data_IF_661432635985
#
_entry.id   IF_661432635985
#
_cell.length_a   1.000
_cell.length_b   1.000
_cell.length_c   1.000
_cell.angle_alpha   90.00
_cell.angle_beta   90.00
_cell.angle_gamma   90.00
#
_symmetry.space_group_name_H-M   'P 1'
#
loop_
_entity.id
_entity.type
_entity.pdbx_description
1 polymer ?
#
# COMPACT_ATOMS: atom_id res chain seq x y z
N UNK A 1 -11.96 -6.02 -5.82
CA UNK A 1 -12.32 -6.19 -4.18
C UNK A 1 -11.30 -5.33 -3.54
N UNK A 2 -11.75 -5.13 -2.53
CA UNK A 2 -10.94 -4.24 -1.21
C UNK A 2 -11.08 -5.19 -0.04
N UNK A 3 -9.41 -5.36 0.45
CA UNK A 3 -8.95 -6.49 1.29
C UNK A 3 -8.33 -5.18 2.31
N UNK A 4 -9.42 -5.07 3.82
CA UNK A 4 -9.06 -4.22 4.70
C UNK A 4 -8.24 -5.10 5.37
N UNK A 5 -6.91 -4.53 6.15
CA UNK A 5 -5.85 -4.68 7.06
C UNK A 5 -5.93 -4.28 8.71
N UNK A 6 -6.51 -4.68 9.37
CA UNK A 6 -6.66 -3.54 10.56
C UNK A 6 -5.43 -4.87 11.50
N UNK A 7 -4.66 -3.55 12.69
CA UNK A 7 -3.93 -4.99 13.45
C UNK A 7 -4.52 -5.52 14.67
N UNK A 8 -5.38 -4.48 15.19
CA UNK A 8 -6.35 -4.76 16.36
C UNK A 8 -7.55 -4.80 16.22
N UNK A 9 -8.17 -5.29 16.81
CA UNK A 9 -9.93 -5.97 16.66
C UNK A 9 -10.72 -4.63 17.29
N UNK A 10 -10.13 -3.79 18.38
CA UNK A 10 -10.49 -2.07 18.55
C UNK A 10 -10.40 -1.20 17.30
N UNK A 11 -9.37 -1.43 16.56
CA UNK A 11 -9.60 -0.64 15.38
C UNK A 11 -10.58 -0.84 14.26
N UNK A 12 -10.78 -2.17 14.49
CA UNK A 12 -11.52 -2.66 13.27
C UNK A 12 -13.10 -2.55 13.38
N UNK A 13 -13.52 -2.92 14.38
CA UNK A 13 -14.68 -2.59 15.24
C UNK A 13 -15.83 -1.47 15.00
N UNK A 14 -15.83 -0.64 14.60
CA UNK A 14 -16.32 0.31 14.04
C UNK A 14 -16.73 0.56 12.73
N UNK A 15 -15.51 0.08 12.05
CA UNK A 15 -15.66 -0.42 10.45
C UNK A 15 -16.71 -1.80 10.43
N UNK A 16 -16.53 -2.60 10.81
CA UNK A 16 -16.91 -3.92 10.84
C UNK A 16 -18.68 -3.37 11.29
N UNK A 17 -18.85 -3.14 12.42
CA UNK A 17 -20.15 -2.69 12.77
C UNK A 17 -20.61 -1.50 11.45
N UNK A 18 -20.04 -0.67 10.83
CA UNK A 18 -21.19 0.48 10.25
C UNK A 18 -21.00 -0.23 8.77
N UNK A 19 -20.28 -1.45 8.59
CA UNK A 19 -20.71 -1.85 7.39
C UNK A 19 -21.15 -3.14 7.14
N UNK A 20 -21.46 -3.21 8.14
CA UNK A 20 -22.40 -4.51 8.49
C UNK A 20 -21.88 -6.21 8.36
N UNK A 21 -20.44 -6.18 8.28
CA UNK A 21 -19.28 -7.16 8.24
C UNK A 21 -19.65 -8.28 8.98
N UNK A 22 -19.48 -9.36 8.23
CA UNK A 22 -19.87 -10.84 9.03
C UNK A 22 -18.31 -12.04 9.10
N UNK A 23 -18.14 -12.35 10.29
CA UNK A 23 -17.46 -12.64 10.33
C UNK A 23 -17.20 -14.15 9.40
N UNK A 24 -16.58 -14.79 8.49
CA UNK A 24 -16.36 -16.06 8.32
C UNK A 24 -15.79 -16.90 8.82
N UNK A 25 -16.07 -17.83 9.30
CA UNK A 25 -15.98 -19.12 10.44
C UNK A 25 -15.34 -20.11 10.11
N UNK A 26 -15.36 -20.16 8.44
CA UNK A 26 -14.52 -20.95 7.63
C UNK A 26 -12.91 -20.45 7.84
N UNK A 27 -12.51 -19.30 7.77
CA UNK A 27 -11.30 -18.70 7.67
C UNK A 27 -10.86 -19.96 9.24
N UNK A 28 -9.57 -20.07 9.56
CA UNK A 28 -8.99 -21.29 10.55
C UNK A 28 -7.89 -20.61 10.49
N UNK A 29 -6.96 -19.32 10.00
CA UNK A 29 -5.83 -18.68 10.12
C UNK A 29 -6.16 -17.42 10.94
N UNK A 30 -7.02 -16.85 10.35
CA UNK A 30 -7.30 -15.15 10.58
C UNK A 30 -9.14 -15.01 11.48
N UNK A 31 -8.62 -13.92 12.10
CA UNK A 31 -10.43 -13.17 12.18
C UNK A 31 -10.53 -12.61 10.94
N UNK A 32 -11.29 -13.05 10.05
CA UNK A 32 -11.84 -12.21 8.81
C UNK A 32 -13.20 -11.86 8.92
N UNK A 33 -13.73 -10.90 8.33
CA UNK A 33 -14.93 -10.22 8.50
C UNK A 33 -15.33 -9.59 6.76
N UNK A 34 -16.39 -10.21 6.28
CA UNK A 34 -16.74 -9.63 4.60
C UNK A 34 -18.15 -9.22 4.35
N UNK A 35 -18.40 -8.46 3.71
CA UNK A 35 -19.52 -8.11 3.22
C UNK A 35 -20.40 -8.97 2.74
N UNK A 36 -21.43 -9.33 1.92
CA UNK A 36 -22.94 -10.27 1.44
C UNK A 36 -21.73 -11.23 0.48
N UNK A 37 -21.45 -10.51 -0.43
CA UNK A 37 -21.08 -10.38 -1.81
C UNK A 37 -18.88 -10.37 -1.63
N UNK A 38 -18.36 -10.23 -0.92
CA UNK A 38 -16.92 -10.68 -0.35
C UNK A 38 -16.47 -9.03 -1.43
N UNK A 39 -16.79 -8.03 -1.54
CA UNK A 39 -16.27 -7.06 -2.36
C UNK A 39 -15.21 -6.37 -1.16
N UNK A 40 -15.98 -6.39 -0.15
CA UNK A 40 -14.86 -5.64 1.05
C UNK A 40 -14.59 -6.45 2.20
N UNK A 41 -13.37 -7.23 2.18
CA UNK A 41 -12.93 -8.26 3.39
C UNK A 41 -11.72 -7.87 3.88
N UNK A 42 -12.61 -7.81 5.73
CA UNK A 42 -11.66 -7.00 7.00
C UNK A 42 -11.01 -8.13 7.62
N UNK A 43 -9.38 -8.55 7.78
CA UNK A 43 -8.65 -9.22 8.12
C UNK A 43 -8.22 -8.24 9.88
N UNK A 44 -7.82 -9.17 10.77
CA UNK A 44 -7.62 -8.70 11.91
C UNK A 44 -6.02 -9.19 11.78
N UNK A 45 -4.74 -8.57 11.85
CA UNK A 45 -4.08 -8.98 11.26
C UNK A 45 -2.88 -9.61 12.84
N UNK A 46 -3.00 -9.24 13.45
CA UNK A 46 -2.30 -8.86 14.87
C UNK A 46 -1.17 -7.72 14.59
N UNK A 47 -0.87 -7.47 15.95
CA UNK A 47 0.21 -6.09 16.29
C UNK A 47 1.85 -6.26 15.89
N UNK A 48 2.41 -5.68 14.37
CA UNK A 48 3.72 -5.71 14.99
C UNK A 48 3.91 -6.28 13.11
N UNK A 49 5.27 -6.20 12.62
CA UNK A 49 5.60 -6.50 11.19
C UNK A 49 5.11 -7.75 10.83
N UNK A 50 5.54 -8.96 11.38
CA UNK A 50 5.65 -10.26 10.73
C UNK A 50 4.11 -10.57 10.94
N UNK A 51 3.18 -10.22 11.54
CA UNK A 51 2.04 -10.40 11.81
C UNK A 51 1.11 -9.60 10.26
N UNK A 52 1.58 -8.32 10.24
CA UNK A 52 1.34 -7.92 9.18
C UNK A 52 1.84 -8.61 7.68
N UNK A 53 2.70 -8.71 7.72
CA UNK A 53 3.57 -9.66 6.05
C UNK A 53 2.61 -10.74 6.23
N UNK A 54 2.60 -11.19 7.08
CA UNK A 54 1.84 -13.08 6.65
C UNK A 54 0.39 -12.96 6.44
N UNK A 55 -0.04 -12.00 7.43
CA UNK A 55 -1.44 -11.89 7.43
C UNK A 55 -1.96 -11.39 5.83
N UNK A 56 -0.99 -10.29 4.85
CA UNK A 56 -0.90 -9.58 3.89
C UNK A 56 -0.67 -10.82 3.19
N UNK A 57 0.11 -11.59 2.76
CA UNK A 57 0.46 -12.43 2.14
C UNK A 57 -0.93 -13.74 2.05
N UNK A 58 -1.26 -14.29 3.31
CA UNK A 58 -2.39 -14.88 3.55
C UNK A 58 -3.79 -14.58 2.33
N UNK A 59 -4.14 -12.89 2.78
CA UNK A 59 -5.00 -12.35 2.58
C UNK A 59 -4.90 -12.17 0.93
N UNK A 60 -4.18 -12.07 0.39
CA UNK A 60 -3.78 -12.00 -1.15
C UNK A 60 -4.05 -13.63 -1.42
N UNK A 61 -3.01 -14.32 -0.71
CA UNK A 61 -3.03 -15.68 -1.56
C UNK A 61 -4.07 -16.86 -1.79
N UNK A 62 -5.07 -16.09 -0.56
CA UNK A 62 -6.42 -16.76 -0.75
C UNK A 62 -7.43 -16.45 -1.72
N UNK A 63 -7.64 -15.30 -1.99
CA UNK A 63 -8.31 -14.88 -2.76
C UNK A 63 -8.10 -15.16 -3.92
N UNK A 64 -9.46 -15.35 -4.56
CA UNK A 64 -9.60 -15.83 -6.69
C UNK A 64 -9.90 -14.58 -7.29
N UNK A 65 -10.30 -13.71 -6.52
CA UNK A 65 -10.43 -12.40 -7.06
C UNK A 65 -8.77 -12.15 -8.48
N UNK A 66 -9.49 -11.67 -9.18
CA UNK A 66 -8.00 -11.24 -10.29
C UNK A 66 -7.02 -10.01 -9.07
N UNK A 67 -5.41 -10.44 -9.19
CA UNK A 67 -4.91 -9.20 -8.37
C UNK A 67 -5.27 -7.82 -8.98
N UNK A 68 -5.30 -8.01 -10.17
CA UNK A 68 -5.46 -6.34 -10.72
C UNK A 68 -6.39 -5.66 -10.44
N UNK A 69 -7.26 -6.32 -9.49
CA UNK A 69 -9.05 -5.98 -9.46
C UNK A 69 -8.83 -5.85 -7.45
N UNK A 70 -7.51 -6.22 -6.90
CA UNK A 70 -7.59 -6.30 -5.56
C UNK A 70 -6.76 -4.85 -5.07
N UNK A 71 -7.93 -4.22 -4.49
CA UNK A 71 -6.91 -2.65 -3.57
C UNK A 71 -6.78 -3.79 -1.38
N UNK A 72 -6.02 -3.00 -1.36
CA UNK A 72 -5.41 -3.14 0.25
C UNK A 72 -5.41 -1.82 0.74
N UNK A 73 -6.26 -1.94 2.23
CA UNK A 73 -6.09 -0.57 2.51
C UNK A 73 -5.54 -0.96 3.98
N UNK A 74 -4.60 -0.47 4.42
CA UNK A 74 -4.48 -0.69 6.22
C UNK A 74 -5.02 0.65 7.12
N UNK A 75 -6.08 -0.38 7.60
CA UNK A 75 -6.05 0.89 8.58
C UNK A 75 -5.89 0.87 10.15
N UNK A 76 -5.51 1.90 10.57
CA UNK A 76 -5.18 1.52 12.08
C UNK A 76 -4.90 2.78 13.01
N UNK A 77 -4.32 2.44 13.93
CA UNK A 77 -3.55 3.20 15.13
C UNK A 77 -2.06 3.90 14.69
N UNK A 78 -1.60 5.15 15.52
CA UNK A 78 -0.13 5.35 15.37
C UNK A 78 -0.56 6.67 15.91
N UNK A 79 1.13 5.93 16.65
CA UNK A 79 1.74 7.73 17.40
C UNK A 79 1.99 8.97 16.84
N UNK A 80 1.60 9.92 17.01
CA UNK A 80 2.31 11.56 16.51
C UNK A 80 3.65 11.13 16.90
N UNK A 81 4.53 11.49 16.16
CA UNK A 81 6.13 11.63 16.48
C UNK A 81 6.52 12.85 17.06
N UNK A 82 6.47 13.85 16.49
CA UNK A 82 6.13 15.55 16.29
C UNK A 82 6.04 16.04 14.61
N UNK A 83 5.82 17.33 14.73
CA UNK A 83 5.87 17.92 13.65
C UNK A 83 5.18 19.53 13.95
N UNK A 84 5.55 20.90 13.30
CA UNK A 84 5.09 21.26 12.96
C UNK A 84 3.07 21.42 12.61
N UNK A 85 3.00 20.17 11.89
CA UNK A 85 1.27 20.71 12.51
C UNK A 85 0.75 19.04 12.70
N UNK A 86 0.07 18.83 14.10
CA UNK A 86 -0.61 17.63 14.18
C UNK A 86 -1.76 17.13 13.25
N UNK A 87 -2.00 16.51 12.43
CA UNK A 87 -2.93 15.97 11.72
C UNK A 87 -4.10 16.17 12.65
N UNK A 88 -5.41 16.33 11.96
CA UNK A 88 -6.24 16.17 12.75
C UNK A 88 -7.15 15.07 12.22
N UNK A 89 -7.93 14.15 12.85
CA UNK A 89 -8.69 12.96 12.11
C UNK A 89 -7.57 11.99 11.96
N UNK A 90 -8.13 11.45 10.87
CA UNK A 90 -7.56 10.60 9.69
C UNK A 90 -6.63 10.88 8.93
N UNK A 91 -5.61 10.61 8.69
CA UNK A 91 -4.48 10.54 7.44
C UNK A 91 -4.27 9.54 6.52
N UNK A 92 -4.01 10.24 5.50
CA UNK A 92 -3.65 9.14 4.18
C UNK A 92 -2.05 9.46 3.71
N UNK A 93 -1.50 7.92 4.70
CA UNK A 93 -0.27 8.56 4.05
C UNK A 93 0.81 8.14 2.76
N UNK A 94 1.00 9.14 2.19
CA UNK A 94 2.05 8.93 1.15
C UNK A 94 2.91 8.70 0.70
N UNK A 95 4.10 8.15 1.88
CA UNK A 95 5.56 7.79 2.22
C UNK A 95 5.38 7.21 4.05
N UNK A 96 6.50 6.05 3.35
CA UNK A 96 6.10 4.98 4.17
C UNK A 96 7.75 4.65 4.25
N UNK A 97 8.44 5.13 5.96
CA UNK A 97 9.96 4.54 6.06
C UNK A 97 9.72 3.47 6.74
N UNK A 98 10.61 2.73 6.63
CA UNK A 98 10.70 1.32 7.31
C UNK A 98 12.20 1.65 8.41
N UNK A 99 12.32 2.06 9.55
CA UNK A 99 13.73 2.61 10.52
C UNK A 99 13.82 1.24 10.57
N UNK A 100 14.13 -0.06 10.28
CA UNK A 100 14.89 -1.26 10.74
C UNK A 100 15.28 -1.67 9.72
N UNK A 101 15.19 -1.02 8.37
CA UNK A 101 15.82 -1.73 6.94
C UNK A 101 16.09 -0.25 6.68
N UNK A 102 16.04 1.18 6.60
CA UNK A 102 16.19 2.15 5.68
C UNK A 102 15.54 2.25 4.46
N UNK A 103 14.48 1.57 4.28
CA UNK A 103 13.43 1.76 2.69
C UNK A 103 12.72 2.50 3.09
N UNK A 104 12.26 3.25 1.72
CA UNK A 104 11.21 4.43 1.81
C UNK A 104 10.30 3.63 0.58
N UNK A 105 9.21 3.53 0.62
CA UNK A 105 8.00 3.52 -0.32
C UNK A 105 7.31 4.20 -0.43
N UNK A 106 6.27 5.10 -1.51
CA UNK A 106 5.49 5.58 -1.40
C UNK A 106 4.49 4.88 -2.57
N UNK A 107 3.24 4.94 -1.86
CA UNK A 107 2.07 4.84 -2.57
C UNK A 107 1.52 5.69 -3.01
N UNK A 108 0.64 5.26 -4.13
CA UNK A 108 -0.09 5.96 -5.54
C UNK A 108 -1.11 6.76 -4.91
N UNK A 109 -0.52 7.90 -4.76
CA UNK A 109 -1.91 8.58 -4.51
C UNK A 109 -3.41 9.00 -5.57
N UNK A 110 -3.75 8.12 -6.23
CA UNK A 110 -4.75 8.34 -8.02
C UNK A 110 -5.80 8.57 -7.37
N UNK A 111 -6.44 8.34 -5.92
CA UNK A 111 -7.60 8.88 -5.47
C UNK A 111 -7.89 9.94 -4.43
N UNK A 112 -8.19 11.29 -5.41
CA UNK A 112 -8.57 12.25 -4.89
C UNK A 112 -9.16 12.11 -3.82
N UNK A 113 -8.75 12.55 -2.03
CA UNK A 113 -9.04 12.63 -0.84
C UNK A 113 -9.21 13.74 -0.13
N UNK A 114 -9.85 14.42 0.55
CA UNK A 114 -9.54 15.57 1.76
C UNK A 114 -8.67 15.27 2.82
N UNK A 115 -8.37 14.17 2.92
CA UNK A 115 -7.61 13.46 4.62
C UNK A 115 -6.15 14.57 4.07
N UNK A 116 -5.85 14.52 4.81
CA UNK A 116 -4.19 14.66 5.27
C UNK A 116 -3.18 14.11 4.90
N UNK A 117 -2.76 14.28 4.36
CA UNK A 117 -1.31 13.58 3.85
C UNK A 117 -0.74 13.71 4.96
N UNK A 118 0.41 12.35 5.44
CA UNK A 118 1.51 12.17 6.32
C UNK A 118 2.69 11.34 5.88
N UNK A 119 3.85 11.28 6.34
CA UNK A 119 4.85 10.73 6.05
C UNK A 119 4.24 9.82 7.47
N UNK A 120 5.11 8.76 7.32
CA UNK A 120 4.51 7.39 8.38
C UNK A 120 6.39 7.11 8.66
N UNK A 121 6.36 6.75 9.82
CA UNK A 121 7.98 5.41 9.92
C UNK A 121 6.95 4.18 10.52
N UNK A 122 7.26 3.41 10.07
CA UNK A 122 6.80 1.96 11.01
C UNK A 122 8.12 1.22 11.11
N UNK A 123 8.25 0.87 12.39
CA UNK A 123 9.21 -0.13 13.68
C UNK A 123 8.66 -1.01 14.28
N UNK A 124 9.99 -1.98 14.28
CA UNK A 124 9.47 -3.67 15.32
C UNK A 124 8.72 -3.38 16.34
N UNK A 125 9.09 -1.75 16.97
CA UNK A 125 8.71 -2.26 18.73
C UNK A 125 7.65 -0.88 19.18
N UNK A 126 6.90 -1.02 19.88
CA UNK A 126 6.28 0.41 20.37
C UNK A 126 6.66 1.80 20.62
N UNK A 127 6.48 2.63 19.48
CA UNK A 127 6.88 3.53 20.69
C UNK A 127 6.91 4.68 21.60
N UNK A 128 8.26 5.30 22.08
CA UNK A 128 8.17 5.57 23.70
C UNK A 128 8.91 6.70 23.42
N UNK A 129 8.36 7.71 23.95
CA UNK A 129 9.03 8.65 24.11
C UNK A 129 9.61 9.03 25.66
N UNK A 130 11.21 8.60 25.32
CA UNK A 130 11.69 8.88 26.68
C UNK A 130 11.70 10.61 27.15
N UNK A 131 11.43 10.92 28.11
CA UNK A 131 11.53 12.18 28.76
C UNK A 131 12.99 12.01 29.70
N UNK A 132 14.43 12.66 28.80
CA UNK A 132 15.42 12.97 30.09
C UNK A 132 14.87 14.60 30.26
N UNK A 133 15.23 14.38 31.26
CA UNK A 133 15.31 15.81 32.27
C UNK A 133 15.07 16.85 31.82
N UNK A 134 13.25 17.14 31.30
CA UNK A 134 12.91 18.31 30.66
C UNK A 134 13.51 18.81 29.27
N UNK A 135 14.32 17.93 28.73
CA UNK A 135 14.76 18.36 26.92
C UNK A 135 14.38 17.37 26.24
N UNK A 136 13.45 17.11 25.53
CA UNK A 136 13.13 16.23 24.46
C UNK A 136 14.06 15.66 23.74
N UNK A 137 15.16 14.42 24.16
CA UNK A 137 15.88 13.39 23.17
C UNK A 137 14.40 12.69 22.35
N UNK A 138 14.78 12.67 21.07
CA UNK A 138 13.89 11.62 20.37
C UNK A 138 14.17 10.22 20.65
N UNK A 139 13.47 9.59 20.81
CA UNK A 139 13.83 8.11 21.35
C UNK A 139 14.09 6.82 20.24
N UNK A 140 15.04 7.27 19.41
CA UNK A 140 15.45 5.98 18.48
C UNK A 140 17.40 5.60 18.98
N UNK A 141 17.01 5.26 20.29
CA UNK A 141 18.16 4.69 20.37
C UNK A 141 17.95 3.31 21.23
N UNK A 142 18.29 2.53 20.60
CA UNK A 142 18.43 0.82 21.15
C UNK A 142 19.60 0.99 21.82
N UNK A 143 19.36 0.15 23.20
CA UNK A 143 20.43 -0.12 24.17
C UNK A 143 21.28 -0.32 23.46
N UNK A 144 22.01 -0.52 22.82
CA UNK A 144 23.46 -0.95 21.84
C UNK A 144 24.33 -0.19 21.29
N UNK A 145 23.81 1.00 21.60
CA UNK A 145 24.54 2.46 20.68
C UNK A 145 24.57 2.73 19.60
N UNK A 146 23.32 1.81 18.80
CA UNK A 146 22.85 2.82 17.25
C UNK A 146 22.01 3.34 17.61
N UNK A 147 22.21 4.91 17.78
CA UNK A 147 21.41 5.94 17.17
C UNK A 147 21.60 5.67 15.58
N UNK A 148 20.08 5.39 15.62
CA UNK A 148 19.18 5.59 14.39
C UNK A 148 19.71 6.82 13.98
N UNK A 149 20.16 7.11 13.30
CA UNK A 149 20.38 8.25 12.59
C UNK A 149 19.58 9.68 12.28
N UNK A 150 19.90 10.60 13.41
CA UNK A 150 18.55 11.59 13.64
C UNK A 150 18.72 12.36 12.45
N UNK A 151 20.25 12.28 11.47
CA UNK A 151 19.98 12.57 10.27
C UNK A 151 18.58 11.96 8.91
N UNK A 152 18.90 10.56 9.24
CA UNK A 152 17.71 10.05 8.01
C UNK A 152 16.09 10.65 8.90
N UNK A 153 15.55 10.80 10.28
CA UNK A 153 14.37 11.12 10.73
C UNK A 153 14.55 13.19 10.03
N UNK A 154 15.14 13.64 10.63
CA UNK A 154 15.50 15.15 9.87
C UNK A 154 15.15 15.08 8.10
N UNK A 155 15.68 13.96 7.65
CA UNK A 155 15.77 13.80 6.00
C UNK A 155 14.29 13.57 5.60
N UNK A 156 13.14 12.71 6.65
CA UNK A 156 12.26 12.01 5.99
C UNK A 156 11.00 12.79 6.34
N UNK A 157 11.39 13.76 7.61
CA UNK A 157 10.47 15.15 8.07
C UNK A 157 8.92 13.77 8.48
N UNK A 158 9.20 12.33 9.13
CA UNK A 158 7.70 11.58 9.67
C UNK A 158 7.48 12.30 10.79
N UNK A 159 5.80 12.58 10.72
CA UNK A 159 5.27 12.87 11.64
C UNK A 159 4.34 11.98 12.46
N UNK A 160 3.89 10.62 11.70
CA UNK A 160 3.80 9.46 12.41
C UNK A 160 4.35 8.14 12.07
N UNK A 161 4.14 7.04 13.19
CA UNK A 161 4.79 6.12 14.34
C UNK A 161 4.06 4.93 13.74
N UNK A 162 4.27 3.47 13.40
CA UNK A 162 3.29 2.52 13.75
C UNK A 162 4.41 1.28 13.47
N UNK A 163 3.60 -0.16 13.27
CA UNK A 163 4.37 -1.31 13.66
C UNK A 163 3.74 -1.66 12.22
N UNK A 164 3.35 -1.31 11.53
CA UNK A 164 2.59 -2.66 10.25
C UNK A 164 2.86 -1.88 8.72
N UNK A 165 2.53 -0.72 8.88
CA UNK A 165 2.44 -0.13 7.33
C UNK A 165 3.75 -0.05 6.44
N UNK A 166 4.80 -0.22 6.54
CA UNK A 166 6.15 -0.97 5.81
C UNK A 166 6.33 -2.40 5.39
N UNK A 167 5.99 -3.29 6.65
CA UNK A 167 5.15 -4.95 6.25
C UNK A 167 4.42 -4.53 5.46
N UNK A 168 3.33 -4.37 5.75
CA UNK A 168 2.44 -4.50 4.57
C UNK A 168 2.69 -4.46 3.20
N UNK A 169 3.27 -2.60 2.81
CA UNK A 169 3.57 -2.29 1.67
C UNK A 169 4.45 -3.32 1.01
N UNK A 170 5.70 -3.87 1.71
CA UNK A 170 6.52 -4.40 1.15
C UNK A 170 6.41 -5.97 0.38
N UNK A 171 4.98 -6.46 1.69
CA UNK A 171 4.79 -7.91 1.21
C UNK A 171 3.61 -7.74 -0.26
N UNK A 172 3.05 -6.47 0.20
CA UNK A 172 2.06 -6.38 -1.09
C UNK A 172 2.53 -6.13 -2.34
N UNK A 173 3.48 -5.39 -2.22
CA UNK A 173 4.37 -4.99 -3.36
C UNK A 173 4.55 -6.29 -4.41
N UNK A 174 5.14 -7.52 -4.04
CA UNK A 174 4.96 -8.43 -4.52
C UNK A 174 4.21 -9.40 -5.50
N UNK A 175 2.66 -8.88 -5.37
CA UNK A 175 1.34 -9.12 -5.78
C UNK A 175 0.76 -7.75 -6.60
N UNK A 176 0.72 -6.69 -5.68
CA UNK A 176 -0.13 -5.83 -6.38
C UNK A 176 1.13 -4.52 -6.62
N UNK A 177 0.31 -3.69 -7.32
CA UNK A 177 1.13 -2.46 -7.37
C UNK A 177 0.63 -1.10 -6.61
N UNK A 178 1.88 -0.27 -6.60
CA UNK A 178 1.39 1.17 -5.55
C UNK A 178 0.40 1.81 -5.44
N UNK A 179 -0.67 1.80 -7.17
CA UNK A 179 -1.83 2.10 -6.88
C UNK A 179 -2.64 1.15 -6.04
N UNK A 180 -2.81 0.43 -5.44
CA UNK A 180 -3.49 -0.48 -5.26
C UNK A 180 -3.51 -0.31 -3.54
N UNK A 181 -2.18 0.36 -2.99
CA UNK A 181 -1.97 -0.10 -1.46
C UNK A 181 -2.35 1.12 -0.88
N UNK A 182 -3.50 1.74 0.28
CA UNK A 182 -3.95 2.57 0.61
C UNK A 182 -3.64 2.66 2.45
N UNK A 183 -2.83 3.82 2.99
CA UNK A 183 -2.95 3.84 3.94
C UNK A 183 -3.41 4.62 5.35
N UNK A 184 -4.38 4.30 5.84
CA UNK A 184 -4.77 4.91 6.43
C UNK A 184 -4.81 5.04 7.68
N UNK A 185 -4.24 6.30 8.55
CA UNK A 185 -3.84 6.36 10.03
C UNK A 185 -4.55 7.15 10.75
N UNK A 186 -5.08 7.09 12.36
CA UNK A 186 -5.26 7.72 12.97
C UNK A 186 -4.39 7.77 14.43
N UNK A 187 -4.28 9.13 14.91
CA UNK A 187 -3.54 9.55 15.77
C UNK A 187 -4.08 8.91 17.12
N UNK A 188 -3.37 7.79 17.98
CA UNK A 188 -3.77 7.16 19.33
C UNK A 188 -3.28 8.27 20.53
N UNK A 189 -1.53 8.42 20.50
CA UNK A 189 -0.84 8.69 21.43
C UNK A 189 0.35 9.42 20.73
N UNK A 190 1.22 9.80 21.52
CA UNK A 190 2.28 10.70 21.47
C UNK A 190 3.52 9.61 21.88
N UNK A 191 3.54 8.54 21.70
CA UNK A 191 4.84 7.95 23.03
C UNK A 191 4.54 7.80 24.14
N UNK A 192 3.23 8.63 24.95
CA UNK A 192 3.60 8.63 26.84
C UNK A 192 3.32 7.01 26.96
N UNK A 193 2.38 6.18 26.50
CA UNK A 193 2.59 4.68 27.11
C UNK A 193 0.99 5.12 27.42
N UNK A 194 -0.05 5.94 27.37
CA UNK A 194 -1.34 6.00 27.57
C UNK A 194 -2.55 5.35 26.13
N UNK A 195 -1.84 4.33 25.74
CA UNK A 195 -2.66 3.48 24.84
C UNK A 195 -3.48 2.19 25.64
N UNK A 196 -4.88 2.42 25.41
CA UNK A 196 -5.92 1.25 26.02
C UNK A 196 -6.71 0.74 25.04
N UNK A 197 -7.47 0.06 25.18
CA UNK A 197 -8.08 -0.63 23.75
C UNK A 197 -9.11 0.23 23.89
N UNK A 198 -9.99 0.87 24.94
CA UNK A 198 -10.66 1.99 24.65
C UNK A 198 -11.01 3.07 24.14
N UNK A 199 -9.96 3.69 24.18
CA UNK A 199 -9.11 5.12 23.35
C UNK A 199 -8.84 4.66 21.99
N UNK A 200 -8.40 3.30 21.28
CA UNK A 200 -8.27 3.34 20.27
C UNK A 200 -9.37 2.65 19.41
N UNK A 201 -10.55 1.78 20.45
CA UNK A 201 -11.72 2.19 19.74
C UNK A 201 -12.53 3.24 19.63
N UNK A 202 -12.37 4.52 20.55
CA UNK A 202 -12.92 5.73 20.26
C UNK A 202 -12.28 6.30 19.69
N UNK A 203 -10.71 6.33 18.85
CA UNK A 203 -10.48 7.37 17.65
C UNK A 203 -10.79 6.76 16.93
N UNK A 204 -10.86 5.35 16.74
CA UNK A 204 -11.10 4.74 15.19
C UNK A 204 -12.67 4.92 15.37
N UNK A 205 -13.52 5.04 16.24
CA UNK A 205 -14.94 5.75 15.88
C UNK A 205 -15.30 6.94 15.10
N UNK A 206 -13.95 7.53 16.41
CA UNK A 206 -14.17 9.25 15.85
C UNK A 206 -13.74 9.37 14.06
N UNK A 207 -12.58 8.51 13.45
CA UNK A 207 -12.47 8.10 11.90
C UNK A 207 -13.32 7.52 11.14
N UNK A 208 -14.75 7.26 12.09
CA UNK A 208 -14.98 6.20 10.78
C UNK A 208 -15.73 6.62 9.27
N UNK A 209 -16.49 8.07 10.01
CA UNK A 209 -17.06 8.69 8.33
C UNK A 209 -15.52 8.37 7.23
N UNK A 210 -14.60 9.71 7.89
CA UNK A 210 -13.22 9.22 6.81
C UNK A 210 -13.17 8.01 6.05
N UNK A 211 -13.26 7.13 7.04
CA UNK A 211 -12.67 5.61 6.31
C UNK A 211 -13.74 5.00 5.56
N UNK A 212 -14.54 5.31 5.94
CA UNK A 212 -16.04 4.77 5.35
C UNK A 212 -16.58 5.55 3.59
N UNK A 213 -16.30 7.04 3.70
CA UNK A 213 -16.01 7.31 2.76
C UNK A 213 -14.73 6.95 1.50
N UNK A 214 -13.57 6.92 2.08
CA UNK A 214 -12.41 6.82 0.77
C UNK A 214 -12.66 5.68 0.91
N UNK A 215 -13.44 3.90 1.39
CA UNK A 215 -13.51 2.85 0.85
C UNK A 215 -14.58 3.27 -0.51
N UNK A 216 -15.96 3.61 0.00
CA UNK A 216 -16.76 3.95 -1.05
C UNK A 216 -16.32 4.48 -1.79
N UNK A 217 -15.55 5.50 -2.32
CA UNK A 217 -14.81 6.09 -3.06
C UNK A 217 -13.66 5.15 -4.01
N UNK A 218 -13.34 3.95 -3.06
CA UNK A 218 -11.98 3.64 -3.48
C UNK A 218 -13.18 1.98 -4.60
N UNK A 219 -14.71 1.42 -3.64
CA UNK A 219 -15.27 0.94 -4.69
C UNK A 219 -15.86 1.76 -5.95
N UNK A 220 -15.98 2.43 -6.22
CA UNK A 220 -16.30 2.97 -6.70
C UNK A 220 -15.21 3.14 -8.86
N UNK A 221 -13.79 3.44 -8.24
CA UNK A 221 -12.60 3.06 -8.71
C UNK A 221 -12.50 2.30 -9.43
N UNK A 222 -12.85 1.14 -8.48
CA UNK A 222 -12.75 -0.64 -8.78
C UNK A 222 -13.97 -1.04 -9.86
N UNK A 223 -14.80 -0.33 -9.51
CA UNK A 223 -15.87 -0.85 -10.49
C UNK A 223 -15.70 -0.43 -11.95
N UNK A 224 -15.13 1.22 -11.41
CA UNK A 224 -14.83 2.18 -13.41
C UNK A 224 -13.88 1.52 -13.98
N UNK A 225 -12.56 0.79 -13.08
CA UNK A 225 -11.46 0.49 -13.52
C UNK A 225 -11.95 -1.44 -13.98
N UNK A 226 -13.10 -2.06 -13.61
CA UNK A 226 -13.26 -3.42 -13.95
C UNK A 226 -14.22 -3.21 -15.31
N UNK A 227 -15.24 -2.20 -15.02
CA UNK A 227 -15.89 -1.45 -16.69
C UNK A 227 -15.03 -1.51 -17.68
N UNK A 228 -13.85 -1.17 -17.61
CA UNK A 228 -12.81 -0.83 -18.75
C UNK A 228 -11.58 -1.84 -19.01
N UNK A 229 -12.10 -2.89 -19.26
CA UNK A 229 -11.77 -4.05 -19.87
C UNK A 229 -10.73 -3.43 -20.77
N UNK A 230 -9.33 -3.68 -20.68
CA UNK A 230 -8.51 -3.64 -22.09
C UNK A 230 -8.99 -3.69 -23.34
N UNK A 231 -9.13 -2.43 -24.01
CA UNK A 231 -9.61 -2.76 -25.69
C UNK A 231 -9.24 -3.73 -26.32
N UNK A 232 -10.06 -4.06 -27.00
CA UNK A 232 -9.06 -5.21 -28.36
C UNK A 232 -8.01 -5.05 -28.63
N UNK A 233 -7.80 -3.57 -29.19
CA UNK A 233 -6.34 -3.65 -29.35
C UNK A 233 -5.31 -3.80 -28.40
N UNK A 234 -5.70 -3.28 -26.63
CA UNK A 234 -4.55 -3.19 -26.04
C UNK A 234 -4.42 -5.20 -25.57
N UNK A 235 -5.62 -5.89 -25.82
CA UNK A 235 -5.00 -6.71 -25.63
C UNK A 235 -4.76 -7.83 -26.50
N UNK A 236 -4.70 -7.65 -27.50
CA UNK A 236 -3.88 -8.06 -28.95
C UNK A 236 -2.14 -7.50 -28.83
N UNK A 237 -2.05 -6.51 -27.98
CA UNK A 237 -0.35 -5.97 -27.33
C UNK A 237 0.21 -6.75 -26.50
N UNK A 238 -1.32 -6.93 -25.62
CA UNK A 238 -1.02 -7.80 -24.85
C UNK A 238 -0.16 -9.15 -24.66
N UNK A 239 -0.93 -10.17 -25.73
CA UNK A 239 -0.76 -11.00 -25.96
C UNK A 239 0.80 -11.16 -26.18
N UNK A 240 1.05 -10.63 -27.59
CA UNK A 240 2.59 -9.63 -27.94
C UNK A 240 3.61 -10.06 -27.80
N UNK A 241 3.25 -9.19 -26.22
CA UNK A 241 4.27 -8.83 -25.41
C UNK A 241 4.68 -10.07 -24.74
N UNK A 242 3.86 -10.76 -24.79
CA UNK A 242 3.72 -12.13 -22.93
C UNK A 242 4.80 -12.82 -24.08
N UNK A 243 4.35 -13.06 -25.82
CA UNK A 243 4.75 -13.80 -26.43
C UNK A 243 6.81 -13.60 -26.52
N UNK A 244 6.41 -12.15 -27.12
CA UNK A 244 7.78 -11.70 -27.17
C UNK A 244 9.15 -11.34 -26.85
N UNK A 245 8.05 -11.21 -25.25
CA UNK A 245 9.35 -11.22 -23.80
C UNK A 245 9.48 -12.27 -23.06
N UNK A 246 8.91 -13.42 -23.82
CA UNK A 246 9.13 -14.96 -23.15
C UNK A 246 8.35 -14.77 -21.63
N UNK A 247 7.72 -14.10 -21.25
CA UNK A 247 7.05 -13.37 -20.33
C UNK A 247 6.51 -14.61 -19.28
N UNK A 248 7.25 -15.12 -18.11
CA UNK A 248 6.90 -15.40 -16.81
C UNK A 248 5.06 -14.85 -16.27
N UNK A 249 4.45 -15.72 -15.49
CA UNK A 249 3.63 -15.36 -14.94
C UNK A 249 3.58 -14.14 -14.34
N UNK A 250 4.12 -13.73 -13.64
CA UNK A 250 4.62 -12.43 -12.69
C UNK A 250 5.17 -11.13 -13.76
N UNK A 251 5.98 -11.86 -15.12
CA UNK A 251 5.86 -10.47 -16.25
C UNK A 251 4.57 -10.19 -16.96
N UNK A 252 3.42 -11.25 -16.55
CA UNK A 252 2.34 -11.40 -17.92
C UNK A 252 1.32 -10.26 -16.86
N UNK A 253 1.60 -10.57 -15.67
CA UNK A 253 0.78 -9.50 -14.34
C UNK A 253 1.29 -7.91 -14.79
N UNK A 254 2.51 -7.82 -15.03
CA UNK A 254 3.46 -6.92 -15.03
C UNK A 254 3.33 -5.96 -16.53
N UNK A 255 3.02 -6.64 -17.43
CA UNK A 255 2.17 -6.32 -19.15
C UNK A 255 1.02 -5.73 -18.73
N UNK A 256 0.12 -6.14 -17.84
CA UNK A 256 -1.31 -6.17 -18.23
C UNK A 256 -1.18 -4.62 -17.07
N UNK A 257 -1.13 -4.61 -16.21
CA UNK A 257 -0.60 -3.05 -15.27
C UNK A 257 -0.21 -2.60 -15.90
N UNK A 258 1.02 -1.94 -16.69
CA UNK A 258 0.91 -1.50 -17.88
C UNK A 258 0.81 -0.85 -18.66
N UNK A 259 0.09 -1.95 -19.78
CA UNK A 259 -1.17 -1.41 -20.27
C UNK A 259 -2.47 -1.01 -19.67
N UNK A 260 -2.68 -1.39 -18.59
CA UNK A 260 -3.93 -0.35 -18.10
C UNK A 260 -3.99 1.31 -17.61
N UNK A 261 -2.50 1.22 -16.86
CA UNK A 261 -1.88 1.97 -16.98
C UNK A 261 -1.77 3.48 -18.17
N UNK A 262 -1.03 2.84 -19.26
CA UNK A 262 -0.70 3.30 -20.24
C UNK A 262 -2.27 3.93 -20.75
N UNK A 263 -3.49 3.06 -20.75
CA UNK A 263 -4.74 3.24 -21.23
C UNK A 263 -5.63 4.56 -20.54
N UNK A 264 -5.22 4.69 -19.34
CA UNK A 264 -5.76 5.70 -18.12
C UNK A 264 -4.89 6.89 -18.49
N UNK A 265 -3.63 6.82 -18.82
CA UNK A 265 -3.14 7.82 -19.05
C UNK A 265 -2.70 8.87 -20.22
N UNK A 266 -3.15 7.61 -21.14
CA UNK A 266 -3.09 8.21 -23.08
C UNK A 266 -2.33 8.39 -23.27
N UNK A 267 -1.28 7.06 -22.75
CA UNK A 267 -0.19 7.31 -23.62
C UNK A 267 -0.42 6.06 -24.36
N UNK A 268 0.09 6.33 -25.79
CA UNK A 268 0.07 5.37 -27.58
C UNK A 268 1.27 4.49 -27.10
N UNK A 269 0.72 3.42 -26.71
CA UNK A 269 1.49 2.13 -26.44
C UNK A 269 2.09 1.68 -27.67
N UNK A 270 0.91 1.50 -28.51
CA UNK A 270 1.77 0.82 -30.25
C UNK A 270 2.82 1.65 -30.62
N UNK A 271 3.31 2.74 -30.09
CA UNK A 271 4.24 3.90 -30.74
C UNK A 271 6.01 3.32 -29.91
N UNK A 272 5.55 3.07 -28.90
CA UNK A 272 6.40 2.05 -28.01
C UNK A 272 6.70 1.63 -28.21
N UNK A 273 5.98 0.21 -28.50
CA UNK A 273 6.47 -1.10 -29.21
C UNK A 273 6.89 -0.99 -30.68
N UNK A 274 6.65 0.60 -31.89
CA UNK A 274 6.97 0.02 -32.59
C UNK A 274 8.23 0.14 -32.69
N UNK A 275 8.55 1.21 -31.40
CA UNK A 275 10.47 1.56 -31.43
C UNK A 275 11.02 0.45 -30.94
N UNK A 276 10.49 -0.27 -30.29
CA UNK A 276 11.05 -1.47 -29.34
C UNK A 276 11.09 -2.37 -31.11
N UNK A 277 10.32 -2.58 -31.66
CA UNK A 277 10.78 -3.34 -33.43
C UNK A 277 11.70 -2.54 -33.70
N UNK A 278 11.59 -1.61 -33.92
CA UNK A 278 12.74 -0.89 -35.16
C UNK A 278 14.03 -0.78 -34.05
N UNK A 279 14.35 -0.70 -32.81
CA UNK A 279 15.53 -0.91 -31.76
C UNK A 279 16.20 -2.45 -32.27
N UNK A 280 15.21 -3.27 -32.64
CA UNK A 280 15.97 -5.09 -32.97
C UNK A 280 15.55 -5.29 -31.33
N UNK A 281 14.92 -4.97 -30.08
CA UNK A 281 14.48 -5.29 -28.86
C UNK A 281 13.75 -6.38 -28.64
N UNK A 282 12.45 -6.19 -29.53
CA UNK A 282 11.82 -7.07 -29.89
C UNK A 282 11.54 -7.99 -31.36
N UNK A 283 11.61 -9.07 -31.36
CA UNK A 283 11.12 -9.90 -30.04
C UNK A 283 12.47 -10.46 -29.26
N UNK A 284 12.09 -11.04 -27.85
CA UNK A 284 13.67 -11.32 -27.23
C UNK A 284 14.01 -12.83 -27.47
N UNK A 285 15.17 -12.94 -27.07
CA UNK A 285 15.65 -14.60 -27.35
C UNK A 285 15.45 -15.68 -25.93
N UNK A 286 15.08 -14.53 -25.07
CA UNK A 286 14.63 -15.29 -23.67
C UNK A 286 14.31 -14.71 -22.66
N UNK A 287 13.47 -15.25 -21.87
CA UNK A 287 12.81 -14.15 -20.85
C UNK A 287 14.23 -13.52 -19.98
N UNK A 288 15.26 -13.62 -19.77
CA UNK A 288 15.88 -12.63 -19.02
C UNK A 288 16.36 -11.23 -19.94
N UNK A 289 16.42 -11.44 -21.17
CA UNK A 289 16.36 -9.86 -22.14
C UNK A 289 15.19 -9.90 -22.00
N UNK A 290 13.63 -10.27 -21.88
CA UNK A 290 12.51 -9.99 -21.69
C UNK A 290 12.23 -8.98 -20.82
N UNK A 291 12.78 -9.85 -19.35
CA UNK A 291 12.67 -8.64 -18.22
C UNK A 291 13.28 -7.32 -17.76
N UNK A 292 14.55 -6.78 -18.91
CA UNK A 292 15.03 -6.13 -19.51
C UNK A 292 14.43 -5.25 -20.01
N UNK A 293 14.05 -5.72 -20.98
CA UNK A 293 13.07 -4.58 -22.07
C UNK A 293 11.80 -4.78 -21.34
N UNK A 294 10.99 -5.22 -20.12
CA UNK A 294 9.95 -4.70 -19.63
C UNK A 294 10.64 -3.60 -18.39
N UNK A 295 11.87 -3.64 -18.19
CA UNK A 295 11.89 -2.64 -16.97
C UNK A 295 11.85 -1.48 -18.19
N UNK A 296 12.70 -1.49 -19.26
CA UNK A 296 13.05 -0.36 -20.16
C UNK A 296 11.34 0.15 -20.34
N UNK A 297 10.33 -0.51 -20.72
CA UNK A 297 9.12 0.25 -21.09
C UNK A 297 8.59 0.89 -19.56
N UNK A 298 8.71 0.60 -18.68
CA UNK A 298 8.10 0.60 -17.32
C UNK A 298 8.59 1.82 -17.14
N UNK A 299 10.50 2.39 -17.45
CA UNK A 299 10.89 3.41 -17.40
C UNK A 299 10.63 4.55 -18.41
N UNK A 300 10.10 3.67 -19.22
CA UNK A 300 9.76 4.54 -20.26
C UNK A 300 8.33 5.62 -20.48
N UNK A 301 7.61 4.70 -19.68
CA UNK A 301 5.76 5.12 -19.36
C UNK A 301 6.35 5.97 -17.79
N UNK A 302 7.11 5.60 -16.81
CA UNK A 302 7.13 6.38 -16.05
C UNK A 302 8.18 7.98 -16.43
N UNK A 303 8.28 8.08 -17.00
CA UNK A 303 9.16 9.44 -17.76
C UNK A 303 10.51 9.39 -16.88
N UNK A 304 10.98 8.57 -16.53
CA UNK A 304 12.26 8.60 -16.30
C UNK A 304 13.51 8.54 -17.47
N UNK A 305 12.46 7.99 -18.52
CA UNK A 305 13.80 8.30 -19.81
C UNK A 305 13.18 9.16 -21.00
N UNK A 306 13.90 10.63 -20.41
CA UNK A 306 13.53 11.84 -21.66
C UNK A 306 13.97 11.20 -23.09
N UNK A 307 13.20 11.33 -23.96
CA UNK A 307 12.85 11.11 -25.43
C UNK A 307 14.18 11.80 -25.75
N UNK A 308 15.55 11.48 -25.68
CA UNK A 308 16.59 11.70 -26.74
C UNK A 308 16.16 11.31 -28.00
N UNK A 309 15.74 12.56 -28.57
CA UNK A 309 16.09 13.30 -29.89
C UNK A 309 16.96 12.28 -30.86
#
# INVERSE_FOLDING_TARGET
MIIVLCALYPEAEPVIKKLSLKQDKADRFYKKYCNNDNSICLYITGPGPINAATATSYALAENKTDIDDIQIVNFGSCAFLDGNVKPSGTCLCSKIVNIDSGRTFYPDMLLKSSLDEATIVTGSRIYEKKFENGKGESPVSNNEGRTLQTSFLEETDPSLYDMEAAAIYETASHFVGPHQMHFLKYITDEGDGSITPELVRTRAQESLDDVVEYLKALELLVDDLAASDLSDGLLSIQDRLIEDLHASFTMQHQIHQLLRYADIAGIDFEKILTKLYDDDKLPCRDKRQGLKVLEEVRAYIDGSTEATE
#
